data_IF_613177233934
#
_entry.id   IF_613177233934
#
_cell.length_a   1.000
_cell.length_b   1.000
_cell.length_c   1.000
_cell.angle_alpha   90.00
_cell.angle_beta   90.00
_cell.angle_gamma   90.00
#
_symmetry.space_group_name_H-M   'P 1'
#
loop_
_entity.id
_entity.type
_entity.pdbx_description
1 polymer ?
#
# COMPACT_ATOMS: atom_id res chain seq x y z
N UNK A 1 60.10 -56.13 -18.80
CA UNK A 1 60.42 -57.77 -19.33
C UNK A 1 59.30 -57.09 -19.98
N UNK A 2 58.65 -58.63 -20.63
CA UNK A 2 57.29 -59.06 -21.67
C UNK A 2 55.98 -58.21 -21.65
N UNK A 3 55.37 -57.38 -22.61
CA UNK A 3 55.50 -57.68 -24.17
C UNK A 3 54.01 -58.62 -24.59
N UNK A 4 54.32 -58.69 -26.16
CA UNK A 4 52.82 -58.91 -27.01
C UNK A 4 51.96 -58.26 -26.69
N UNK A 5 51.73 -57.53 -27.80
CA UNK A 5 51.27 -57.31 -29.16
C UNK A 5 50.39 -58.13 -29.37
N UNK A 6 49.46 -57.06 -30.66
CA UNK A 6 49.16 -57.19 -31.72
C UNK A 6 48.96 -56.50 -32.82
N UNK A 7 48.68 -56.46 -33.61
CA UNK A 7 48.70 -54.69 -34.59
C UNK A 7 48.15 -55.50 -35.89
N UNK A 8 47.85 -54.42 -37.05
CA UNK A 8 47.79 -55.17 -38.64
C UNK A 8 46.88 -54.60 -39.28
N UNK A 9 46.50 -54.29 -40.31
CA UNK A 9 47.45 -53.32 -40.98
C UNK A 9 46.68 -53.08 -42.21
N UNK A 10 47.07 -51.60 -42.83
CA UNK A 10 46.18 -51.01 -44.51
C UNK A 10 45.22 -50.45 -45.19
N UNK A 11 44.87 -50.00 -45.82
CA UNK A 11 45.31 -49.63 -47.14
C UNK A 11 44.95 -48.25 -47.53
N UNK A 12 45.72 -47.31 -48.15
CA UNK A 12 45.74 -46.16 -48.51
C UNK A 12 45.38 -45.87 -49.94
N UNK A 13 44.39 -44.93 -50.11
CA UNK A 13 43.63 -45.10 -52.00
C UNK A 13 43.51 -43.05 -51.79
N UNK A 14 43.81 -42.64 -53.38
CA UNK A 14 43.61 -41.23 -53.27
C UNK A 14 42.04 -40.89 -54.57
N UNK A 15 41.74 -39.54 -53.95
CA UNK A 15 41.31 -38.56 -54.83
C UNK A 15 40.23 -38.89 -55.88
N UNK A 16 39.57 -38.23 -56.67
CA UNK A 16 38.99 -36.63 -56.03
C UNK A 16 37.68 -36.69 -56.64
N UNK A 17 36.74 -35.27 -56.26
CA UNK A 17 36.08 -34.49 -57.04
C UNK A 17 34.82 -33.38 -56.31
N UNK A 18 34.82 -32.55 -57.45
CA UNK A 18 33.46 -30.87 -57.05
C UNK A 18 33.00 -31.13 -56.12
N UNK A 19 33.25 -30.30 -55.05
CA UNK A 19 32.58 -29.26 -54.18
C UNK A 19 31.98 -28.10 -55.02
N UNK A 20 30.64 -28.08 -55.36
CA UNK A 20 30.05 -26.98 -56.36
C UNK A 20 30.20 -26.01 -55.59
N UNK A 21 30.04 -24.44 -56.24
CA UNK A 21 29.99 -23.31 -56.20
C UNK A 21 28.47 -22.97 -55.13
N UNK A 22 29.06 -21.92 -54.34
CA UNK A 22 28.18 -20.75 -54.11
C UNK A 22 27.42 -19.80 -54.75
N UNK A 23 26.00 -19.43 -55.19
CA UNK A 23 25.70 -18.32 -55.59
C UNK A 23 25.62 -17.02 -54.74
N UNK A 24 26.30 -16.21 -54.96
CA UNK A 24 26.15 -14.66 -54.24
C UNK A 24 24.91 -14.01 -54.52
N UNK A 25 24.58 -13.13 -52.72
CA UNK A 25 24.21 -11.88 -52.71
C UNK A 25 23.15 -11.70 -54.50
N UNK A 26 21.62 -11.35 -54.13
CA UNK A 26 21.18 -10.30 -55.08
C UNK A 26 20.71 -9.22 -54.35
N UNK A 27 20.84 -7.92 -54.72
CA UNK A 27 20.05 -7.31 -54.04
C UNK A 27 18.60 -6.26 -53.81
N UNK A 28 18.09 -6.33 -52.72
CA UNK A 28 17.06 -6.03 -52.78
C UNK A 28 16.07 -4.89 -53.78
N UNK A 29 15.24 -5.14 -54.28
CA UNK A 29 14.30 -4.46 -55.53
C UNK A 29 13.86 -3.47 -54.35
N UNK A 30 13.67 -2.20 -54.43
CA UNK A 30 12.90 -0.93 -54.60
C UNK A 30 11.64 -1.33 -54.56
N UNK A 31 11.00 -1.21 -53.83
CA UNK A 31 8.96 -1.33 -53.81
C UNK A 31 8.33 -0.47 -53.30
N UNK A 32 8.46 1.07 -53.88
CA UNK A 32 7.64 1.94 -53.23
C UNK A 32 6.15 2.00 -52.77
N UNK A 33 6.04 3.31 -52.08
CA UNK A 33 4.05 3.12 -52.24
C UNK A 33 3.50 2.30 -51.25
N UNK A 34 3.20 2.43 -49.91
CA UNK A 34 2.04 2.62 -49.17
C UNK A 34 2.62 2.90 -47.35
N UNK A 35 2.46 3.65 -46.94
CA UNK A 35 2.57 4.20 -45.87
C UNK A 35 1.07 4.09 -44.97
N UNK A 36 1.38 3.43 -43.92
CA UNK A 36 0.14 3.26 -42.90
C UNK A 36 0.45 4.46 -41.56
N UNK A 37 0.90 5.74 -42.25
CA UNK A 37 0.22 7.00 -40.99
C UNK A 37 -0.94 7.48 -41.45
N UNK A 38 -2.24 6.87 -41.13
CA UNK A 38 -3.57 7.08 -41.37
C UNK A 38 -4.51 6.93 -40.08
N UNK A 39 -4.32 5.64 -39.27
CA UNK A 39 -4.97 4.96 -38.25
C UNK A 39 -4.52 5.98 -36.62
N UNK A 40 -3.81 7.29 -36.61
CA UNK A 40 -3.79 7.93 -35.26
C UNK A 40 -4.43 9.10 -35.28
N UNK A 41 -5.78 9.08 -35.68
CA UNK A 41 -6.47 10.72 -35.93
C UNK A 41 -7.96 10.97 -34.81
N UNK A 42 -8.34 9.39 -34.50
CA UNK A 42 -9.83 9.83 -33.53
C UNK A 42 -9.25 9.60 -32.14
N UNK A 43 -8.69 9.97 -31.47
CA UNK A 43 -9.01 9.97 -30.21
C UNK A 43 -8.66 11.69 -29.19
N UNK A 44 -8.59 12.82 -29.94
CA UNK A 44 -8.03 13.99 -29.56
C UNK A 44 -9.22 14.84 -29.38
N UNK A 45 -10.40 14.48 -28.28
CA UNK A 45 -11.29 15.51 -27.99
C UNK A 45 -10.57 16.05 -26.57
N UNK A 46 -10.37 17.58 -26.48
CA UNK A 46 -10.08 17.89 -25.96
C UNK A 46 -10.97 17.59 -24.56
N UNK A 47 -9.89 17.47 -23.34
CA UNK A 47 -10.50 16.97 -22.22
C UNK A 47 -10.68 18.32 -21.80
N UNK A 48 -11.99 19.11 -21.26
CA UNK A 48 -12.00 20.60 -21.08
C UNK A 48 -12.35 20.21 -19.57
N UNK A 49 -11.38 20.79 -18.72
CA UNK A 49 -11.26 20.44 -17.05
C UNK A 49 -12.46 21.43 -16.62
N UNK A 50 -13.67 21.23 -17.03
CA UNK A 50 -14.40 21.82 -15.78
C UNK A 50 -14.25 21.51 -14.65
N UNK A 51 -14.12 22.57 -13.47
CA UNK A 51 -13.47 22.46 -12.55
C UNK A 51 -14.81 22.08 -11.49
N UNK A 52 -15.01 20.72 -11.34
CA UNK A 52 -16.46 19.92 -10.90
C UNK A 52 -15.78 19.68 -9.08
N UNK A 53 -15.01 20.50 -9.30
CA UNK A 53 -14.24 20.55 -7.48
C UNK A 53 -14.84 21.99 -6.92
N UNK A 54 -14.88 22.55 -7.83
CA UNK A 54 -15.38 24.35 -7.70
C UNK A 54 -16.51 24.32 -7.82
N UNK A 55 -17.60 23.37 -8.29
CA UNK A 55 -18.93 23.38 -8.72
C UNK A 55 -19.50 22.43 -7.14
N UNK A 56 -18.60 21.35 -6.74
CA UNK A 56 -19.37 20.60 -5.01
C UNK A 56 -18.90 21.56 -3.98
N UNK A 57 -17.72 22.31 -3.75
CA UNK A 57 -17.64 23.29 -3.14
C UNK A 57 -18.76 24.53 -2.95
N UNK A 58 -18.87 24.98 -4.42
CA UNK A 58 -19.88 26.20 -4.52
C UNK A 58 -21.26 25.30 -3.98
N UNK A 59 -21.45 24.30 -4.38
CA UNK A 59 -22.85 23.41 -3.60
C UNK A 59 -22.63 23.03 -2.24
N UNK A 60 -21.77 23.01 -1.94
CA UNK A 60 -21.96 22.46 0.02
C UNK A 60 -22.06 24.02 0.57
N UNK A 61 -22.02 25.12 0.58
CA UNK A 61 -21.72 26.68 1.25
C UNK A 61 -23.69 26.95 1.23
N UNK A 62 -24.55 26.68 0.35
CA UNK A 62 -25.77 27.14 0.43
C UNK A 62 -26.66 26.00 1.41
N UNK A 63 -25.99 24.74 1.40
CA UNK A 63 -26.49 23.67 2.40
C UNK A 63 -26.28 24.04 3.79
N UNK A 64 -25.26 24.07 4.28
CA UNK A 64 -24.68 24.64 5.65
C UNK A 64 -25.66 25.52 6.41
N UNK A 65 -26.07 26.80 5.70
CA UNK A 65 -26.69 28.13 5.67
C UNK A 65 -27.77 27.68 5.94
N UNK A 66 -28.48 27.04 5.22
CA UNK A 66 -29.92 26.48 5.69
C UNK A 66 -30.41 25.51 6.55
N UNK A 67 -28.54 24.73 7.03
CA UNK A 67 -29.47 23.96 8.34
C UNK A 67 -29.52 25.00 9.59
N UNK A 68 -28.19 25.81 9.49
CA UNK A 68 -28.30 26.55 10.67
C UNK A 68 -29.48 26.82 10.56
N UNK A 69 -30.09 28.06 10.25
CA UNK A 69 -31.46 28.69 10.02
C UNK A 69 -32.93 27.88 11.12
N UNK A 70 -32.10 26.97 10.44
CA UNK A 70 -33.62 25.71 11.50
C UNK A 70 -33.54 25.14 13.07
N UNK A 71 -32.57 25.88 13.83
CA UNK A 71 -32.08 25.53 14.93
C UNK A 71 -32.04 26.48 16.43
N UNK A 72 -33.01 27.88 15.94
CA UNK A 72 -33.45 28.63 16.32
C UNK A 72 -34.91 29.56 16.77
N UNK A 73 -35.68 29.09 17.60
CA UNK A 73 -36.67 29.79 18.03
C UNK A 73 -37.35 29.07 19.26
N UNK A 74 -37.17 30.00 20.68
CA UNK A 74 -37.78 29.81 21.72
C UNK A 74 -38.25 30.87 22.08
N UNK A 75 -39.64 31.04 22.96
CA UNK A 75 -40.36 32.51 23.21
C UNK A 75 -40.03 32.37 24.23
N UNK A 76 -40.36 34.19 24.50
CA UNK A 76 -40.02 35.00 25.71
C UNK A 76 -41.61 34.53 26.46
N UNK A 77 -41.14 35.04 28.18
CA UNK A 77 -42.29 34.68 29.04
C UNK A 77 -42.63 35.49 30.31
N UNK A 78 -43.59 36.39 30.14
CA UNK A 78 -44.10 37.08 31.50
C UNK A 78 -43.50 37.82 32.02
N UNK A 79 -44.03 39.05 31.98
CA UNK A 79 -44.53 40.09 33.22
C UNK A 79 -45.73 41.16 33.37
N UNK A 80 -46.20 40.81 34.51
CA UNK A 80 -47.96 41.58 34.88
C UNK A 80 -47.26 42.12 35.97
N UNK A 81 -48.47 43.42 36.56
CA UNK A 81 -50.00 43.55 36.28
C UNK A 81 -49.56 44.91 36.29
N UNK A 82 -51.15 45.77 36.79
CA UNK A 82 -52.36 45.17 37.28
C UNK A 82 -53.30 46.24 36.84
N UNK A 83 -54.93 45.93 37.34
CA UNK A 83 -56.13 46.35 36.76
C UNK A 83 -56.32 47.05 37.68
N UNK A 84 -58.25 47.54 37.91
CA UNK A 84 -59.37 46.88 36.86
C UNK A 84 -60.26 48.22 36.72
N UNK A 85 -61.55 48.14 35.77
CA UNK A 85 -62.59 48.64 35.33
C UNK A 85 -62.54 49.89 34.78
N UNK A 86 -63.94 50.19 34.26
CA UNK A 86 -65.11 50.08 33.95
C UNK A 86 -66.32 50.41 32.75
N UNK A 87 -67.64 50.12 32.46
CA UNK A 87 -67.82 50.12 30.97
C UNK A 87 -68.71 51.23 31.11
N UNK A 88 -69.28 51.61 29.89
CA UNK A 88 -69.90 51.35 28.75
C UNK A 88 -70.61 51.98 27.70
N UNK A 89 -71.38 51.91 26.24
CA UNK A 89 -70.93 51.32 25.25
C UNK A 89 -71.63 51.79 24.30
N UNK A 90 -70.47 51.38 23.12
CA UNK A 90 -71.15 51.20 21.58
C UNK A 90 -71.02 52.54 20.45
N UNK A 91 -71.66 52.11 19.40
CA UNK A 91 -70.76 51.94 18.24
C UNK A 91 -70.37 52.87 17.47
N UNK A 92 -69.08 52.50 16.15
CA UNK A 92 -69.52 51.67 15.61
C UNK A 92 -68.32 51.07 14.45
N UNK A 93 -68.08 49.90 14.76
CA UNK A 93 -67.69 48.97 13.24
C UNK A 93 -66.00 49.34 12.75
N UNK A 94 -65.03 49.08 12.54
CA UNK A 94 -63.98 48.78 12.05
C UNK A 94 -64.12 47.57 11.40
N UNK A 95 -63.51 47.13 9.77
CA UNK A 95 -64.11 46.53 8.53
C UNK A 95 -63.17 45.10 9.37
N UNK A 96 -63.80 44.22 9.39
CA UNK A 96 -62.88 43.00 9.95
C UNK A 96 -61.62 42.18 9.17
N UNK A 97 -60.83 42.17 9.56
CA UNK A 97 -59.73 42.03 8.56
C UNK A 97 -59.33 40.88 8.13
N UNK A 98 -59.91 40.77 6.70
CA UNK A 98 -59.58 39.72 5.52
C UNK A 98 -58.09 39.04 5.52
N UNK A 99 -57.39 38.52 6.77
CA UNK A 99 -55.98 37.91 7.35
C UNK A 99 -56.27 36.61 7.82
N UNK A 100 -56.59 36.46 8.40
CA UNK A 100 -56.70 34.74 9.06
C UNK A 100 -56.86 33.58 8.56
N UNK A 101 -57.81 33.76 7.42
CA UNK A 101 -58.17 32.19 6.47
C UNK A 101 -56.63 32.36 5.66
N UNK A 102 -55.98 33.18 5.31
CA UNK A 102 -54.91 32.52 4.37
C UNK A 102 -53.52 32.38 5.22
N UNK A 103 -53.32 31.76 6.19
CA UNK A 103 -52.56 31.78 6.77
C UNK A 103 -52.17 30.39 7.44
N UNK A 104 -53.44 29.51 7.73
CA UNK A 104 -53.47 27.85 8.03
C UNK A 104 -53.26 27.07 6.69
N UNK A 105 -53.58 27.20 5.83
CA UNK A 105 -53.90 26.24 4.18
C UNK A 105 -52.16 26.78 3.85
N UNK A 106 -51.77 28.41 3.89
CA UNK A 106 -50.11 28.36 3.65
C UNK A 106 -49.40 27.96 4.14
N UNK A 107 -49.59 27.37 5.96
CA UNK A 107 -48.30 26.81 6.77
C UNK A 107 -48.52 25.23 6.47
N UNK A 108 -49.83 24.77 5.82
CA UNK A 108 -49.69 23.55 5.18
C UNK A 108 -49.19 22.81 4.28
N UNK A 109 -49.23 24.38 3.14
CA UNK A 109 -48.45 24.12 2.07
C UNK A 109 -47.03 23.97 2.45
N UNK A 110 -46.54 25.01 3.27
CA UNK A 110 -45.07 25.24 4.22
C UNK A 110 -44.37 23.75 4.22
N UNK A 111 -45.76 23.30 4.85
CA UNK A 111 -45.27 21.98 6.28
C UNK A 111 -44.71 20.78 4.86
N UNK A 112 -46.02 21.14 3.83
CA UNK A 112 -45.91 19.84 2.95
C UNK A 112 -44.52 19.95 1.81
N UNK A 113 -44.57 20.94 1.45
CA UNK A 113 -43.54 21.42 0.35
C UNK A 113 -41.86 21.24 1.59
N UNK A 114 -42.14 21.55 2.57
CA UNK A 114 -40.51 21.40 3.49
C UNK A 114 -40.86 19.69 3.29
N UNK A 115 -41.56 19.38 3.58
CA UNK A 115 -41.93 17.66 3.55
C UNK A 115 -41.27 17.10 2.44
N UNK A 116 -41.66 17.53 1.13
CA UNK A 116 -41.37 17.13 -0.18
C UNK A 116 -39.69 17.30 -0.75
N UNK A 117 -39.38 18.77 0.07
CA UNK A 117 -38.31 19.12 -0.03
C UNK A 117 -37.00 18.20 0.86
N UNK A 118 -37.29 17.65 2.27
CA UNK A 118 -36.43 16.88 2.83
C UNK A 118 -36.60 15.26 2.42
N UNK A 119 -37.55 14.47 1.89
CA UNK A 119 -37.75 13.72 1.11
C UNK A 119 -36.68 13.53 -0.15
N UNK A 120 -36.82 14.37 -1.36
CA UNK A 120 -36.12 14.56 -2.31
C UNK A 120 -34.43 14.83 -1.87
N UNK A 121 -34.33 15.27 -0.85
CA UNK A 121 -32.83 15.55 -0.35
C UNK A 121 -32.39 14.09 0.06
N UNK A 122 -32.80 13.72 0.82
CA UNK A 122 -32.95 12.25 1.38
C UNK A 122 -33.24 11.13 0.19
N UNK A 123 -33.66 10.73 -1.03
CA UNK A 123 -33.41 10.90 -2.22
C UNK A 123 -32.40 11.02 -2.81
N UNK A 124 -31.60 12.23 -2.86
CA UNK A 124 -30.26 12.44 -3.59
C UNK A 124 -29.40 11.76 -2.83
N UNK A 125 -29.29 11.79 -1.55
CA UNK A 125 -28.32 11.23 -0.32
C UNK A 125 -28.21 10.04 -0.72
N UNK A 126 -29.45 9.24 -0.82
CA UNK A 126 -29.63 7.60 -1.41
C UNK A 126 -28.97 6.91 -2.55
N UNK A 127 -29.24 7.99 -3.66
CA UNK A 127 -29.00 7.61 -4.74
C UNK A 127 -27.36 7.69 -4.65
N UNK A 128 -26.87 9.29 -4.38
CA UNK A 128 -24.82 9.24 -4.62
C UNK A 128 -24.61 7.89 -3.12
N UNK A 129 -25.27 7.29 -2.22
CA UNK A 129 -24.76 5.88 -1.52
C UNK A 129 -24.89 5.23 -2.39
N UNK A 130 -25.59 4.73 -2.46
CA UNK A 130 -25.66 3.69 -3.42
C UNK A 130 -24.85 3.24 -4.76
N UNK A 131 -24.70 4.77 -5.32
CA UNK A 131 -23.81 5.00 -6.89
C UNK A 131 -22.64 4.96 -6.03
N UNK A 132 -22.10 5.36 -5.01
CA UNK A 132 -20.54 5.35 -3.99
C UNK A 132 -20.35 3.83 -4.12
N UNK A 133 -21.38 2.77 -3.16
CA UNK A 133 -21.32 1.33 -2.83
C UNK A 133 -20.88 0.66 -4.12
N UNK A 134 -21.91 1.15 -5.75
CA UNK A 134 -21.59 0.23 -6.99
C UNK A 134 -20.26 0.69 -7.62
N UNK A 135 -19.42 2.10 -7.04
CA UNK A 135 -18.55 2.48 -7.75
C UNK A 135 -17.13 1.25 -6.77
N UNK A 136 -17.36 1.25 -5.56
CA UNK A 136 -16.57 0.76 -4.70
C UNK A 136 -16.26 -0.65 -5.11
N UNK A 137 -17.61 -0.87 -5.73
CA UNK A 137 -17.85 -2.98 -5.82
C UNK A 137 -16.92 -2.62 -7.31
N UNK A 138 -17.52 -2.20 -8.46
CA UNK A 138 -16.93 -1.95 -9.47
C UNK A 138 -14.86 -1.64 -9.47
N UNK A 139 -14.41 -1.00 -8.57
CA UNK A 139 -13.29 -0.69 -8.57
C UNK A 139 -12.80 -2.37 -8.10
N UNK A 140 -13.09 -2.19 -6.69
CA UNK A 140 -12.61 -4.25 -6.10
C UNK A 140 -12.96 -4.97 -7.15
N UNK A 141 -13.88 -5.02 -7.91
CA UNK A 141 -14.17 -6.39 -9.20
C UNK A 141 -12.65 -6.26 -10.35
N UNK A 142 -12.57 -4.55 -10.70
CA UNK A 142 -11.83 -4.31 -11.58
C UNK A 142 -9.95 -4.45 -11.43
N UNK A 143 -9.80 -3.72 -9.79
CA UNK A 143 -8.89 -4.36 -8.78
C UNK A 143 -8.40 -5.55 -9.31
N UNK A 144 -9.34 -6.71 -8.67
CA UNK A 144 -8.84 -7.71 -8.68
C UNK A 144 -8.94 -8.69 -10.02
N UNK A 145 -9.92 -8.29 -11.08
CA UNK A 145 -9.15 -8.72 -12.29
C UNK A 145 -7.71 -8.24 -12.86
N UNK A 146 -7.51 -6.76 -12.36
CA UNK A 146 -5.90 -6.55 -12.67
C UNK A 146 -5.07 -7.63 -12.38
N UNK A 147 -4.87 -7.58 -10.76
CA UNK A 147 -3.76 -8.32 -10.09
C UNK A 147 -4.04 -10.16 -10.57
N UNK A 148 -5.32 -10.27 -11.17
CA UNK A 148 -5.70 -12.17 -11.72
C UNK A 148 -4.62 -11.88 -13.04
N UNK A 149 -4.86 -10.88 -13.67
CA UNK A 149 -4.06 -10.66 -15.10
C UNK A 149 -2.61 -10.63 -14.91
N UNK A 150 -1.87 -9.71 -13.77
CA UNK A 150 -0.81 -9.26 -13.51
C UNK A 150 0.07 -10.14 -13.10
N UNK A 151 -0.53 -11.39 -12.20
CA UNK A 151 0.51 -12.36 -11.07
C UNK A 151 -0.64 -13.50 -11.48
N UNK A 152 -1.81 -13.68 -11.53
CA UNK A 152 -2.16 -15.16 -11.65
C UNK A 152 -2.34 -15.60 -12.90
N UNK A 153 -2.25 -15.36 -14.41
CA UNK A 153 -2.21 -15.36 -15.61
C UNK A 153 -0.44 -15.62 -15.62
N UNK A 154 0.15 -15.50 -15.33
CA UNK A 154 1.61 -15.73 -15.26
C UNK A 154 2.54 -17.04 -15.07
N UNK A 155 1.57 -17.92 -13.51
CA UNK A 155 2.23 -19.32 -13.94
C UNK A 155 1.19 -20.88 -14.50
N UNK A 156 0.75 -20.06 -15.60
CA UNK A 156 0.15 -21.02 -16.70
C UNK A 156 0.36 -21.41 -17.88
N UNK A 157 0.76 -20.23 -18.14
CA UNK A 157 0.66 -20.19 -19.80
C UNK A 157 2.62 -19.89 -20.26
N UNK A 158 3.42 -19.27 -19.67
CA UNK A 158 4.79 -19.10 -20.00
C UNK A 158 5.61 -18.84 -18.69
N UNK A 159 6.59 -19.69 -18.60
CA UNK A 159 7.76 -19.92 -18.00
C UNK A 159 8.61 -18.76 -16.86
N UNK A 160 7.51 -19.07 -16.29
CA UNK A 160 7.97 -18.10 -15.07
C UNK A 160 8.24 -19.17 -13.55
N UNK A 161 9.81 -19.15 -14.01
CA UNK A 161 10.16 -19.90 -12.77
C UNK A 161 10.49 -19.19 -11.28
N UNK A 162 10.38 -19.43 -10.30
CA UNK A 162 11.12 -19.14 -8.95
C UNK A 162 11.54 -17.46 -9.26
N UNK A 163 12.91 -17.53 -10.33
CA UNK A 163 13.46 -16.34 -10.65
C UNK A 163 12.73 -14.85 -10.43
N UNK A 164 11.57 -14.80 -11.61
CA UNK A 164 10.76 -13.99 -11.52
C UNK A 164 10.08 -13.37 -10.26
N UNK A 165 9.94 -14.67 -9.55
CA UNK A 165 8.91 -14.08 -8.26
C UNK A 165 9.92 -13.64 -7.31
N UNK A 166 10.82 -14.31 -7.27
CA UNK A 166 12.13 -13.59 -6.53
C UNK A 166 12.23 -11.98 -6.80
N UNK A 167 12.78 -11.67 -8.09
CA UNK A 167 13.07 -10.21 -8.56
C UNK A 167 11.70 -9.86 -8.80
N UNK A 168 10.52 -9.84 -9.13
CA UNK A 168 9.44 -8.97 -8.52
C UNK A 168 8.90 -8.57 -7.05
N UNK A 169 9.10 -9.59 -5.99
CA UNK A 169 9.28 -9.56 -4.53
C UNK A 169 10.58 -8.49 -4.52
N UNK A 170 11.43 -8.84 -4.98
CA UNK A 170 12.81 -7.64 -4.65
C UNK A 170 12.24 -6.17 -5.10
N UNK A 171 11.58 -6.40 -5.84
CA UNK A 171 11.05 -5.30 -6.96
C UNK A 171 10.25 -4.36 -6.47
N UNK A 172 9.20 -5.05 -5.70
CA UNK A 172 7.58 -4.50 -4.76
C UNK A 172 8.13 -4.11 -3.47
N UNK A 173 8.84 -5.00 -2.93
CA UNK A 173 9.11 -4.58 -0.87
C UNK A 173 10.46 -4.00 -1.03
N UNK A 174 10.56 -3.27 -2.39
CA UNK A 174 12.17 -2.56 -2.31
C UNK A 174 12.10 -1.77 -0.98
N UNK A 175 10.92 -0.70 -0.23
CA UNK A 175 11.01 0.03 0.60
C UNK A 175 9.98 -0.30 1.66
N UNK A 176 9.47 -1.71 1.84
CA UNK A 176 8.95 -2.36 2.73
C UNK A 176 7.52 -2.30 1.81
N UNK A 177 6.53 -2.67 3.17
CA UNK A 177 4.91 -2.44 2.78
C UNK A 177 4.35 -1.27 3.01
N UNK A 178 3.68 -1.29 1.56
CA UNK A 178 3.09 0.20 1.68
C UNK A 178 1.32 -0.01 2.35
N UNK A 179 1.52 0.42 3.53
CA UNK A 179 0.52 0.50 4.33
C UNK A 179 -0.59 1.89 3.83
N UNK A 180 -2.14 1.16 3.52
CA UNK A 180 -3.03 2.29 3.52
C UNK A 180 -3.13 3.27 4.20
N UNK A 181 -2.24 5.09 4.06
CA UNK A 181 -2.59 5.83 5.13
C UNK A 181 -3.43 6.68 5.20
N UNK A 182 -4.54 6.10 6.31
CA UNK A 182 -5.65 7.14 6.48
C UNK A 182 -5.43 8.28 6.85
N UNK A 183 -5.69 9.57 5.97
CA UNK A 183 -5.43 10.92 6.70
C UNK A 183 -3.65 11.65 6.03
N UNK A 184 -3.09 11.15 5.17
CA UNK A 184 -2.55 11.60 4.12
C UNK A 184 -2.77 12.30 3.36
N UNK A 185 -2.66 13.96 3.13
CA UNK A 185 -2.74 14.65 1.61
C UNK A 185 -2.51 13.77 0.32
N UNK A 186 -3.77 13.46 -0.62
CA UNK A 186 -3.23 12.84 -1.12
C UNK A 186 -2.40 13.54 -2.61
N UNK A 187 -1.43 14.61 -2.65
CA UNK A 187 -1.08 15.19 -3.71
C UNK A 187 0.91 15.31 -2.78
N UNK A 188 0.87 14.95 -1.61
CA UNK A 188 2.18 13.95 -1.13
C UNK A 188 1.79 12.76 -1.50
N UNK A 189 0.61 11.93 -1.38
CA UNK A 189 0.83 10.17 -1.64
C UNK A 189 1.37 10.12 -3.52
N UNK A 190 1.45 11.12 -4.57
CA UNK A 190 1.44 11.45 -5.87
C UNK A 190 2.82 11.54 -6.08
N UNK A 191 3.75 11.82 -5.03
CA UNK A 191 4.84 12.54 -4.99
C UNK A 191 5.87 11.38 -4.41
N UNK A 192 5.15 9.77 -4.43
CA UNK A 192 5.96 8.07 -3.74
C UNK A 192 5.91 8.02 -5.40
N UNK A 193 6.68 8.34 -5.97
CA UNK A 193 6.93 7.20 -7.55
C UNK A 193 7.12 5.89 -7.68
N UNK A 194 6.44 5.59 -7.02
CA UNK A 194 6.07 3.96 -7.34
C UNK A 194 4.77 3.52 -7.90
N UNK A 195 5.08 2.86 -8.99
CA UNK A 195 4.23 2.28 -9.86
C UNK A 195 3.48 1.24 -9.55
N UNK A 196 3.69 0.74 -7.78
CA UNK A 196 3.15 -0.43 -7.26
C UNK A 196 2.13 0.46 -6.40
N UNK A 197 0.91 -0.31 -6.68
CA UNK A 197 -0.03 0.07 -5.48
C UNK A 197 -0.04 -0.25 -4.01
N UNK A 198 -0.49 -0.12 -3.16
CA UNK A 198 -0.52 -1.00 -1.76
C UNK A 198 -1.19 -2.24 -2.05
N UNK A 199 -2.13 -2.25 -2.64
CA UNK A 199 -2.92 -3.18 -3.48
C UNK A 199 -1.94 -4.94 -4.04
N UNK A 200 -1.18 -3.97 -5.03
CA UNK A 200 -0.20 -4.98 -5.50
C UNK A 200 0.71 -6.09 -5.09
N UNK A 201 1.04 -5.60 -3.87
CA UNK A 201 1.83 -6.08 -2.84
C UNK A 201 1.35 -7.13 -2.23
N UNK A 202 0.36 -7.30 -1.30
CA UNK A 202 -0.73 -8.74 -0.83
C UNK A 202 -1.10 -9.35 -2.32
N UNK A 203 -1.81 -8.84 -3.22
CA UNK A 203 -1.66 -9.65 -4.46
C UNK A 203 -0.92 -10.78 -5.09
N UNK A 204 0.26 -9.68 -4.85
CA UNK A 204 1.36 -10.68 -5.47
C UNK A 204 2.04 -11.65 -4.29
N UNK A 205 1.95 -11.63 -3.19
CA UNK A 205 2.10 -12.38 -2.06
C UNK A 205 1.27 -13.80 -1.95
N UNK A 206 -0.07 -13.41 -1.80
CA UNK A 206 -1.63 -14.34 -2.42
C UNK A 206 -0.98 -15.32 -3.57
N UNK A 207 -0.65 -14.98 -4.62
CA UNK A 207 -0.71 -15.12 -5.74
C UNK A 207 0.89 -16.26 -5.75
N UNK A 208 2.04 -15.65 -5.41
CA UNK A 208 3.81 -16.25 -5.22
C UNK A 208 3.54 -17.14 -4.52
N UNK A 209 2.88 -17.13 -3.25
CA UNK A 209 3.34 -17.57 -1.84
C UNK A 209 2.41 -18.96 -1.87
N UNK A 210 2.75 -20.18 -1.36
CA UNK A 210 1.72 -21.52 -1.19
C UNK A 210 0.82 -20.68 -0.12
N UNK A 211 -0.01 -21.14 0.32
CA UNK A 211 -1.15 -20.49 1.17
C UNK A 211 -0.81 -20.99 2.77
N UNK A 212 -0.36 -21.59 3.39
CA UNK A 212 0.65 -22.68 4.33
C UNK A 212 2.17 -21.85 4.53
N UNK A 213 2.59 -21.25 4.28
CA UNK A 213 4.06 -20.36 3.23
C UNK A 213 5.05 -20.68 4.65
N UNK A 214 5.83 -21.36 4.82
CA UNK A 214 6.69 -21.24 6.06
C UNK A 214 7.45 -19.91 6.35
N UNK A 215 7.35 -19.41 7.03
CA UNK A 215 8.55 -18.13 7.53
C UNK A 215 9.21 -18.11 8.65
N UNK A 216 10.48 -18.85 8.49
CA UNK A 216 11.10 -18.68 9.56
C UNK A 216 10.98 -19.76 10.21
N UNK A 217 9.73 -19.51 11.57
CA UNK A 217 8.92 -20.28 12.60
C UNK A 217 7.59 -19.94 12.48
N UNK A 218 6.83 -19.40 11.47
CA UNK A 218 5.34 -18.91 11.38
C UNK A 218 5.28 -19.27 10.18
N UNK A 219 3.65 -19.66 9.67
CA UNK A 219 3.18 -20.06 8.59
C UNK A 219 2.25 -19.17 8.14
N UNK A 220 2.53 -19.28 6.72
CA UNK A 220 0.90 -18.94 6.10
C UNK A 220 0.91 -17.39 5.08
N UNK A 221 0.75 -16.83 4.38
CA UNK A 221 1.15 -15.97 3.61
C UNK A 221 0.60 -14.94 4.47
N UNK A 222 -0.45 -14.55 5.39
CA UNK A 222 -1.02 -13.25 6.48
C UNK A 222 0.51 -13.52 7.47
N UNK A 223 1.02 -14.35 8.08
CA UNK A 223 1.57 -13.92 8.70
C UNK A 223 2.78 -13.31 8.05
N UNK A 224 3.49 -13.51 6.34
CA UNK A 224 4.83 -12.98 5.77
C UNK A 224 3.91 -11.53 5.43
N UNK A 225 3.14 -10.99 4.91
CA UNK A 225 2.10 -10.08 5.27
C UNK A 225 2.54 -8.85 6.35
N UNK A 226 2.11 -9.56 7.35
CA UNK A 226 2.07 -9.18 8.80
C UNK A 226 3.45 -8.82 9.41
N UNK A 227 4.80 -9.69 9.25
CA UNK A 227 6.18 -9.28 9.61
C UNK A 227 6.22 -8.00 8.77
N UNK A 228 6.48 -8.10 7.32
CA UNK A 228 6.64 -6.81 6.13
C UNK A 228 6.30 -5.65 7.16
N UNK A 229 4.59 -5.75 7.05
CA UNK A 229 4.14 -4.52 8.08
C UNK A 229 5.18 -3.93 9.18
N UNK A 230 5.00 -5.27 10.08
CA UNK A 230 6.01 -4.95 11.14
C UNK A 230 7.53 -3.95 10.83
N UNK A 231 8.23 -4.73 10.01
CA UNK A 231 9.09 -4.03 9.45
C UNK A 231 9.22 -2.66 9.02
N UNK A 232 8.21 -2.32 8.51
CA UNK A 232 7.99 -1.00 7.93
C UNK A 232 7.44 0.05 9.22
N UNK A 233 6.52 -0.28 10.29
CA UNK A 233 6.27 0.68 11.40
C UNK A 233 7.21 0.70 12.50
N UNK A 234 8.36 -0.52 12.20
CA UNK A 234 9.24 -0.40 13.26
C UNK A 234 10.55 0.45 12.65
N UNK A 235 10.89 0.27 12.03
CA UNK A 235 11.56 0.51 10.71
C UNK A 235 11.86 1.83 10.18
N UNK A 236 12.64 2.92 10.07
CA UNK A 236 12.29 4.09 9.01
C UNK A 236 13.20 3.91 7.60
N UNK A 237 12.67 4.73 6.62
CA UNK A 237 13.60 4.65 5.25
C UNK A 237 14.25 3.11 4.86
N UNK A 238 13.30 1.96 5.15
CA UNK A 238 13.83 0.88 5.00
C UNK A 238 13.44 0.89 3.29
N UNK A 239 14.58 0.27 3.13
CA UNK A 239 15.30 -0.05 1.75
C UNK A 239 15.82 -1.55 1.42
N UNK A 240 15.36 -2.06 0.99
CA UNK A 240 15.56 -3.89 0.64
C UNK A 240 16.14 -3.73 -0.63
N UNK A 241 17.60 -3.98 -1.32
CA UNK A 241 18.41 -3.89 -2.65
C UNK A 241 18.88 -5.75 -2.32
N UNK A 242 18.39 -6.08 -3.61
CA UNK A 242 18.86 -7.32 -4.15
C UNK A 242 20.44 -7.27 -4.67
N UNK A 243 21.26 -8.01 -4.59
CA UNK A 243 22.31 -7.93 -5.35
C UNK A 243 22.65 -9.20 -5.69
N UNK A 244 22.30 -10.11 -5.74
CA UNK A 244 22.63 -11.42 -6.18
C UNK A 244 21.64 -12.74 -6.09
N UNK A 245 21.29 -13.50 -7.17
CA UNK A 245 20.60 -14.57 -7.17
C UNK A 245 21.21 -15.74 -7.72
N UNK A 246 21.39 -16.90 -6.71
CA UNK A 246 21.96 -18.53 -6.89
C UNK A 246 21.26 -19.38 -7.06
N UNK A 247 21.23 -20.03 -8.09
CA UNK A 247 20.24 -21.54 -8.04
C UNK A 247 20.77 -22.35 -7.30
N UNK A 248 20.17 -23.25 -6.18
CA UNK A 248 20.57 -24.19 -5.13
C UNK A 248 19.50 -25.65 -6.29
N UNK A 249 20.46 -26.86 -5.54
CA UNK A 249 19.26 -27.80 -5.41
C UNK A 249 17.96 -27.84 -5.37
N UNK A 250 17.41 -28.70 -6.43
CA UNK A 250 15.78 -28.85 -6.43
C UNK A 250 14.66 -27.61 -6.17
N UNK A 251 15.45 -26.97 -7.79
CA UNK A 251 14.91 -25.55 -8.30
C UNK A 251 14.91 -24.54 -7.26
N UNK A 252 15.19 -24.35 -6.13
CA UNK A 252 15.00 -23.38 -5.21
C UNK A 252 16.40 -22.26 -5.68
N UNK A 253 16.13 -21.02 -4.73
CA UNK A 253 16.92 -19.56 -4.95
C UNK A 253 17.06 -19.22 -3.89
N UNK A 254 18.23 -19.02 -3.92
CA UNK A 254 19.43 -17.85 -2.89
C UNK A 254 19.48 -16.57 -3.38
N UNK A 255 18.71 -15.78 -2.37
CA UNK A 255 18.95 -14.06 -3.08
C UNK A 255 20.00 -13.57 -1.93
N UNK A 256 21.13 -12.78 -2.35
CA UNK A 256 21.69 -12.31 -1.54
C UNK A 256 21.11 -10.53 -1.87
N UNK A 257 21.38 -10.07 -0.55
CA UNK A 257 21.02 -8.83 -0.41
C UNK A 257 21.07 -7.57 0.47
N UNK A 258 20.83 -6.75 0.52
CA UNK A 258 21.21 -5.69 1.72
C UNK A 258 19.79 -5.47 1.70
N UNK A 259 19.32 -5.38 3.44
CA UNK A 259 18.22 -4.39 4.00
C UNK A 259 19.28 -3.07 4.44
N UNK A 260 19.00 -2.20 4.26
CA UNK A 260 19.54 -0.60 4.74
C UNK A 260 17.91 -0.45 5.58
N UNK A 261 18.43 0.34 6.59
CA UNK A 261 16.85 0.64 7.73
C UNK A 261 18.20 1.38 7.92
N UNK A 262 16.52 2.53 9.33
CA UNK A 262 16.93 4.09 9.95
C UNK A 262 16.40 3.33 11.22
N UNK A 263 16.81 3.42 12.47
CA UNK A 263 16.58 2.92 13.53
C UNK A 263 15.95 4.62 14.08
N UNK A 264 14.43 4.00 14.54
CA UNK A 264 13.58 5.11 15.38
C UNK A 264 12.89 5.31 16.86
N UNK A 265 12.28 5.95 17.02
CA UNK A 265 11.88 5.98 18.67
C UNK A 265 10.66 4.50 18.56
N UNK A 266 9.74 4.28 17.46
CA UNK A 266 8.86 3.28 17.18
C UNK A 266 9.97 1.60 17.09
N UNK A 267 11.36 2.07 16.61
CA UNK A 267 12.50 0.64 17.03
C UNK A 267 12.46 0.63 18.10
N UNK A 268 13.26 1.96 19.00
CA UNK A 268 13.59 1.63 20.41
C UNK A 268 12.41 0.92 21.20
N UNK A 269 10.75 1.81 20.92
CA UNK A 269 9.96 1.04 21.73
C UNK A 269 9.73 -0.08 21.70
N UNK A 270 9.16 -0.72 20.50
CA UNK A 270 9.26 -1.85 19.93
C UNK A 270 9.99 -3.05 19.65
N UNK A 271 11.44 -3.03 19.53
CA UNK A 271 11.98 -4.22 18.50
C UNK A 271 13.34 -3.73 19.76
N UNK A 272 13.97 -2.96 20.82
CA UNK A 272 14.82 -2.94 21.82
C UNK A 272 14.14 -2.11 23.20
N UNK A 273 12.79 -2.31 23.47
CA UNK A 273 12.59 -1.70 24.34
C UNK A 273 13.30 -1.55 25.89
N UNK A 274 14.26 -2.75 26.13
CA UNK A 274 15.31 -2.32 27.62
C UNK A 274 15.86 -1.11 27.62
N UNK A 275 15.92 -0.36 26.17
CA UNK A 275 16.50 0.51 26.27
C UNK A 275 16.43 2.04 25.94
N UNK A 276 15.12 1.86 27.22
CA UNK A 276 13.73 2.64 27.36
C UNK A 276 13.98 2.78 28.99
N UNK A 277 14.46 1.51 29.47
CA UNK A 277 14.00 1.86 30.82
C UNK A 277 15.48 2.24 31.33
N UNK A 278 15.36 3.23 32.57
CA UNK A 278 15.87 3.60 32.93
C UNK A 278 16.86 2.48 33.82
N UNK A 279 18.21 2.92 34.05
CA UNK A 279 18.73 2.15 35.24
C UNK A 279 18.64 2.21 36.53
N UNK A 280 18.09 1.42 37.14
CA UNK A 280 17.45 1.13 38.25
C UNK A 280 18.85 1.54 39.37
N UNK A 281 19.25 2.79 39.33
CA UNK A 281 20.09 3.09 40.54
C UNK A 281 19.18 4.51 41.21
N UNK A 282 18.96 4.15 42.81
CA UNK A 282 18.21 4.61 43.64
C UNK A 282 19.11 6.27 43.96
N UNK A 283 19.37 6.81 43.20
CA UNK A 283 19.29 8.77 43.54
C UNK A 283 18.30 9.30 43.30
N UNK A 284 17.47 9.86 44.49
CA UNK A 284 16.79 10.98 44.57
C UNK A 284 17.35 12.37 44.48
N UNK A 285 17.17 12.64 42.80
CA UNK A 285 17.08 13.73 41.81
C UNK A 285 16.03 14.28 40.38
N UNK A 286 15.90 15.32 40.43
CA UNK A 286 14.27 15.23 39.46
C UNK A 286 14.82 15.25 38.24
N UNK A 287 15.94 14.09 37.16
CA UNK A 287 16.25 14.56 36.74
C UNK A 287 15.71 13.46 35.42
N UNK A 288 14.13 13.45 35.12
CA UNK A 288 13.25 13.02 34.15
C UNK A 288 14.04 12.89 32.85
N UNK A 289 15.19 13.12 32.12
CA UNK A 289 15.16 13.87 30.83
C UNK A 289 16.80 12.89 30.26
N UNK A 290 17.44 11.51 30.93
CA UNK A 290 18.57 11.14 29.99
C UNK A 290 18.43 10.07 29.69
N UNK A 291 18.30 9.85 28.25
CA UNK A 291 17.94 8.41 28.06
C UNK A 291 19.38 7.33 27.34
N UNK A 292 19.49 6.26 27.65
CA UNK A 292 20.48 5.77 27.69
C UNK A 292 22.03 5.91 26.73
N UNK A 293 23.14 5.97 27.15
CA UNK A 293 23.83 6.24 26.01
C UNK A 293 23.46 5.33 24.49
N UNK A 294 23.06 4.27 24.79
CA UNK A 294 23.11 3.65 23.76
C UNK A 294 22.35 3.65 22.47
N UNK A 295 20.75 4.41 23.40
CA UNK A 295 19.54 4.98 22.97
C UNK A 295 19.87 6.13 22.03
N UNK A 296 20.83 7.10 22.68
CA UNK A 296 21.44 8.33 21.56
C UNK A 296 21.74 7.90 21.00
N UNK A 297 22.91 7.03 20.89
CA UNK A 297 23.72 6.41 19.67
C UNK A 297 23.28 5.99 18.60
N UNK A 298 21.78 5.10 18.67
CA UNK A 298 21.14 4.54 18.08
C UNK A 298 19.81 5.12 17.06
N UNK A 299 19.11 6.21 18.05
CA UNK A 299 18.35 6.76 17.03
C UNK A 299 18.99 7.58 16.27
N UNK A 300 17.84 7.38 14.81
CA UNK A 300 18.32 7.84 13.83
C UNK A 300 19.38 7.09 12.68
N UNK A 301 20.43 6.45 13.80
CA UNK A 301 21.55 5.81 12.92
C UNK A 301 20.43 5.20 11.81
N UNK A 302 21.69 4.72 10.77
CA UNK A 302 21.38 4.12 9.53
C UNK A 302 21.85 2.74 9.72
N UNK A 303 21.37 1.50 9.91
CA UNK A 303 22.40 -0.01 9.73
C UNK A 303 21.82 0.02 8.10
N UNK A 304 23.24 -0.64 7.64
CA UNK A 304 23.21 -1.43 6.36
C UNK A 304 23.41 -3.01 6.99
N UNK A 305 22.36 -3.56 6.59
CA UNK A 305 22.37 -4.95 7.33
C UNK A 305 22.80 -5.86 6.24
N UNK A 306 23.95 -6.87 5.62
CA UNK A 306 23.69 -7.97 4.70
C UNK A 306 23.01 -8.66 4.80
N UNK A 307 22.10 -9.10 3.78
CA UNK A 307 20.99 -10.16 4.54
C UNK A 307 20.97 -11.33 3.03
N UNK A 308 20.36 -12.59 2.92
CA UNK A 308 20.10 -13.43 2.17
C UNK A 308 18.69 -13.92 2.51
N UNK A 309 18.00 -13.93 1.49
CA UNK A 309 16.32 -14.77 1.40
C UNK A 309 16.52 -16.16 0.52
N UNK A 310 16.22 -17.03 1.33
CA UNK A 310 15.86 -18.43 0.76
C UNK A 310 14.56 -18.65 0.33
N UNK A 311 13.89 -18.79 -0.98
CA UNK A 311 13.01 -19.35 -1.50
C UNK A 311 13.31 -20.94 -1.91
N UNK A 312 11.83 -21.32 -1.26
CA UNK A 312 12.35 -22.73 -1.27
C UNK A 312 10.39 -23.00 -2.50
N UNK A 313 11.14 -23.63 -3.20
CA UNK A 313 9.90 -23.56 -4.63
C UNK A 313 8.94 -25.12 -4.67
N UNK A 314 7.86 -24.95 -5.13
CA UNK A 314 7.01 -26.44 -5.67
C UNK A 314 6.94 -25.97 -6.86
N UNK A 315 7.35 -27.20 -8.36
CA UNK A 315 7.51 -26.56 -9.55
C UNK A 315 5.96 -27.46 -9.83
N UNK A 316 5.04 -28.14 -8.83
CA UNK A 316 3.85 -28.01 -9.17
C UNK A 316 2.46 -27.36 -8.83
N UNK A 317 2.33 -26.77 -7.92
CA UNK A 317 1.90 -25.32 -7.96
C UNK A 317 2.17 -24.13 -8.46
N UNK A 318 3.56 -24.23 -8.67
CA UNK A 318 4.03 -23.18 -9.09
C UNK A 318 3.89 -21.58 -8.22
N UNK A 319 4.03 -22.23 -7.14
CA UNK A 319 4.41 -21.68 -6.11
C UNK A 319 5.76 -21.35 -4.64
N UNK A 320 5.81 -20.26 -4.16
CA UNK A 320 7.26 -20.38 -3.03
C UNK A 320 6.46 -21.13 -1.81
N UNK A 321 6.79 -22.50 -1.44
CA UNK A 321 6.20 -22.95 0.10
C UNK A 321 7.07 -22.68 1.60
N UNK A 322 8.09 -22.21 0.95
CA UNK A 322 9.29 -21.55 2.04
C UNK A 322 9.88 -20.66 1.81
N UNK A 323 10.05 -19.58 2.61
CA UNK A 323 11.01 -18.32 3.02
C UNK A 323 11.50 -18.39 4.33
N UNK A 324 12.82 -18.56 3.78
CA UNK A 324 14.28 -18.31 5.01
C UNK A 324 14.90 -16.97 4.93
N UNK A 325 14.64 -16.62 6.04
CA UNK A 325 15.53 -14.91 6.32
C UNK A 325 16.79 -14.68 7.25
N UNK A 326 17.94 -14.86 6.66
CA UNK A 326 18.88 -14.19 7.73
C UNK A 326 19.34 -12.54 7.66
N UNK A 327 19.14 -11.89 8.49
CA UNK A 327 20.01 -10.60 8.23
C UNK A 327 20.93 -10.55 9.42
N UNK A 328 22.20 -9.73 8.87
CA UNK A 328 23.44 -9.60 10.04
C UNK A 328 23.10 -7.92 10.36
N UNK A 329 22.67 -8.16 11.65
CA UNK A 329 22.28 -6.81 12.83
C UNK A 329 23.94 -6.73 13.35
N UNK A 330 24.52 -7.59 13.53
CA UNK A 330 25.66 -7.64 14.63
C UNK A 330 26.34 -6.47 13.51
N UNK A 331 27.23 -6.85 12.39
CA UNK A 331 27.68 -5.96 12.10
C UNK A 331 27.85 -4.16 11.49
N UNK A 332 26.66 -4.35 11.47
CA UNK A 332 26.44 -2.58 11.11
C UNK A 332 25.94 -2.03 12.89
N UNK A 333 25.73 -2.65 14.02
CA UNK A 333 25.66 -2.42 15.38
C UNK A 333 26.88 -2.11 15.68
N UNK A 334 27.62 -3.46 15.83
CA UNK A 334 29.12 -2.89 16.02
C UNK A 334 30.12 -1.99 15.03
N UNK A 335 29.73 -1.27 14.36
CA UNK A 335 30.42 -0.16 13.55
C UNK A 335 29.71 1.23 14.02
N UNK A 336 28.51 1.22 14.67
CA UNK A 336 27.55 1.94 15.30
C UNK A 336 27.76 2.24 16.46
N UNK A 337 28.19 1.04 17.64
CA UNK A 337 28.44 0.70 19.13
C UNK A 337 29.96 0.98 19.20
N UNK A 338 30.89 0.52 18.29
CA UNK A 338 32.41 0.41 18.26
C UNK A 338 32.61 -1.03 19.81
N UNK A 339 31.58 -1.36 20.11
CA UNK A 339 31.90 -2.40 21.59
C UNK A 339 31.11 -3.45 21.18
N UNK A 340 31.60 -4.75 20.97
CA UNK A 340 31.04 -6.01 20.81
C UNK A 340 29.95 -6.03 22.53
N UNK A 341 30.14 -5.61 23.49
CA UNK A 341 29.48 -5.61 25.09
C UNK A 341 28.33 -4.79 24.80
N UNK A 342 28.12 -3.58 23.82
CA UNK A 342 27.00 -2.57 23.87
C UNK A 342 26.41 -3.17 22.75
N UNK A 343 26.40 -4.20 21.81
CA UNK A 343 26.10 -4.71 20.87
C UNK A 343 24.97 -6.38 21.53
N UNK A 344 25.65 -6.74 22.29
CA UNK A 344 25.93 -7.69 22.88
C UNK A 344 24.52 -7.93 23.97
N UNK A 345 24.04 -6.40 24.33
CA UNK A 345 23.36 -5.49 25.00
C UNK A 345 22.11 -5.67 24.41
N UNK A 346 22.55 -5.00 23.61
CA UNK A 346 20.97 -4.28 22.54
C UNK A 346 20.74 -5.28 22.06
N UNK A 347 21.44 -6.71 21.63
CA UNK A 347 20.59 -7.65 20.67
C UNK A 347 20.22 -8.73 21.88
N UNK A 348 21.02 -8.80 22.95
CA UNK A 348 20.67 -9.63 23.85
C UNK A 348 19.27 -10.06 24.86
N UNK A 349 18.35 -8.76 24.48
CA UNK A 349 16.99 -8.16 24.94
C UNK A 349 15.98 -7.47 24.02
N UNK A 350 16.42 -8.01 22.76
CA UNK A 350 15.73 -7.44 21.20
C UNK A 350 14.54 -8.56 21.32
N UNK A 351 13.45 -7.80 21.02
CA UNK A 351 12.09 -8.04 20.73
C UNK A 351 12.22 -8.86 18.83
N UNK A 352 13.55 -8.83 18.69
CA UNK A 352 13.32 -9.95 16.98
C UNK A 352 14.06 -11.04 17.36
N UNK A 353 13.58 -12.18 16.41
CA UNK A 353 13.88 -13.76 16.61
C UNK A 353 15.28 -14.03 15.84
N UNK A 354 16.26 -14.96 16.00
CA UNK A 354 17.36 -15.14 15.86
C UNK A 354 16.87 -15.63 13.92
N UNK A 355 15.55 -15.97 13.33
CA UNK A 355 14.81 -16.41 12.49
C UNK A 355 14.61 -14.67 11.88
N UNK A 356 15.16 -13.60 12.41
CA UNK A 356 14.85 -12.12 11.68
C UNK A 356 13.21 -11.74 11.59
N UNK A 357 12.34 -12.48 12.65
CA UNK A 357 10.79 -12.42 13.08
C UNK A 357 10.96 -11.32 14.67
N UNK A 358 9.56 -10.17 14.08
CA UNK A 358 9.29 -9.24 14.85
C UNK A 358 8.55 -9.98 15.74
N UNK A 359 8.22 -9.87 17.05
CA UNK A 359 7.18 -10.43 17.77
C UNK A 359 5.59 -9.75 17.48
N UNK A 360 5.01 -10.25 18.48
CA UNK A 360 3.63 -9.16 18.26
C UNK A 360 3.85 -7.78 18.90
N UNK A 361 3.16 -6.38 18.51
CA UNK A 361 3.41 -5.07 18.67
C UNK A 361 2.03 -4.72 19.52
N UNK A 362 1.63 -4.57 20.14
CA UNK A 362 0.37 -3.49 21.04
C UNK A 362 1.23 -2.15 20.24
N UNK A 363 0.04 -1.70 19.14
CA UNK A 363 0.08 -0.38 18.78
C UNK A 363 -0.87 0.56 19.36
#
# INVERSE_FOLDING_TARGET
MAAFESNRDFVSGENPLNATRLPALLPPRQQEYASPRRLASVFTRKRETVDAQSELMSALVPLTQLMAAAKSSTPPSGADPPAPKTLSPAPPKPKRKRIRLKTERRREQCRNNQARYRDRQRGIVRELEQSVQHLEQEIQGLTTRRHTLRYGAQTTQTKHNVWNVVVEYFRLLRYGFLMPFCGMDPNVAAASSSDAEPHDQEFFLRAAMADDVGVGELAGVDALIEQWKRYSSCFGSLHLKLKRLEQQPLGNVVATATLSLTITEATLRYVFPHLLALEGSQSHSEDLGRASPLYARLLRERLECPCTVRFMWDDSTGRVTRLDTAIDFLSPLLRALGSLEDVSYVLGEARITPACLIGEIQI
#
